data_IF_631148064886
#
_entry.id   IF_631148064886
#
_cell.length_a   1.000
_cell.length_b   1.000
_cell.length_c   1.000
_cell.angle_alpha   90.00
_cell.angle_beta   90.00
_cell.angle_gamma   90.00
#
_symmetry.space_group_name_H-M   'P 1'
#
loop_
_entity.id
_entity.type
_entity.pdbx_description
1 polymer ?
#
# COMPACT_ATOMS: atom_id res chain seq x y z
N UNK A 1 8.53 1.01 19.85
CA UNK A 1 7.50 0.69 20.57
C UNK A 1 6.72 0.49 19.00
N UNK A 2 6.64 -0.30 18.26
CA UNK A 2 5.61 -0.55 16.94
C UNK A 2 4.25 -0.62 17.38
N UNK A 3 3.03 0.43 17.33
CA UNK A 3 1.78 0.32 17.65
C UNK A 3 1.29 -0.78 17.15
N UNK A 4 0.69 -2.25 17.88
CA UNK A 4 0.25 -3.05 16.90
C UNK A 4 -1.46 -2.64 16.78
N UNK A 5 -1.54 -2.53 15.43
CA UNK A 5 -2.66 -2.34 14.78
C UNK A 5 -3.92 -3.32 15.09
N UNK A 6 -4.94 -2.52 15.42
CA UNK A 6 -5.99 -3.31 15.84
C UNK A 6 -6.83 -3.93 15.02
N UNK A 7 -7.22 -4.86 15.56
CA UNK A 7 -8.09 -5.77 14.50
C UNK A 7 -9.03 -5.47 13.37
N UNK A 8 -9.94 -4.28 14.12
CA UNK A 8 -11.00 -3.21 13.51
C UNK A 8 -10.10 -2.25 12.57
N UNK A 9 -8.76 -1.55 12.64
CA UNK A 9 -7.81 -1.12 11.71
C UNK A 9 -7.51 -2.45 10.63
N UNK A 10 -7.20 -3.48 11.17
CA UNK A 10 -6.73 -4.68 9.82
C UNK A 10 -7.83 -4.60 8.99
N UNK A 11 -9.23 -4.71 9.71
CA UNK A 11 -10.41 -5.34 8.76
C UNK A 11 -10.92 -4.05 7.86
N UNK A 12 -10.60 -2.81 8.38
CA UNK A 12 -11.51 -1.66 7.70
C UNK A 12 -10.30 -1.25 6.51
N UNK A 13 -8.97 -1.52 6.81
CA UNK A 13 -7.83 -1.66 5.56
C UNK A 13 -8.61 -2.97 4.49
N UNK A 14 -8.64 -3.65 4.57
CA UNK A 14 -9.39 -5.07 3.60
C UNK A 14 -10.53 -4.63 3.30
N UNK A 15 -11.79 -3.92 3.97
CA UNK A 15 -13.04 -3.39 2.96
C UNK A 15 -12.71 -2.59 2.55
N UNK A 16 -12.17 -1.14 2.42
CA UNK A 16 -11.59 -0.89 1.79
C UNK A 16 -10.96 -0.90 0.29
N UNK A 17 -10.09 -1.22 1.03
CA UNK A 17 -8.75 -2.08 -0.54
C UNK A 17 -10.19 -3.34 -0.99
N UNK A 18 -10.72 -3.92 -0.57
CA UNK A 18 -11.91 -4.87 -1.37
C UNK A 18 -12.84 -3.89 -2.34
N UNK A 19 -13.49 -2.76 -1.92
CA UNK A 19 -14.33 -1.58 -2.57
C UNK A 19 -13.22 -1.21 -3.51
N UNK A 20 -11.94 -0.74 -3.65
CA UNK A 20 -11.04 -0.36 -4.30
C UNK A 20 -10.86 -0.95 -5.85
N UNK A 21 -10.76 -2.47 -5.64
CA UNK A 21 -10.35 -3.44 -6.62
C UNK A 21 -12.12 -3.75 -7.19
N UNK A 22 -12.79 -3.59 -6.52
CA UNK A 22 -14.23 -4.54 -6.67
C UNK A 22 -15.08 -4.47 -8.13
N UNK A 23 -14.06 -3.92 -9.05
CA UNK A 23 -14.35 -3.86 -10.75
C UNK A 23 -13.44 -4.73 -11.29
N UNK A 24 -12.18 -5.11 -10.55
CA UNK A 24 -11.20 -5.93 -11.41
C UNK A 24 -11.07 -7.14 -10.81
N UNK A 25 -11.15 -8.13 -11.95
CA UNK A 25 -11.14 -9.29 -11.62
C UNK A 25 -10.15 -9.93 -12.21
N UNK A 26 -9.10 -9.41 -12.37
CA UNK A 26 -7.69 -9.56 -12.53
C UNK A 26 -6.50 -9.31 -11.57
N UNK A 27 -7.04 -9.15 -10.65
CA UNK A 27 -6.48 -8.47 -9.49
C UNK A 27 -6.67 -9.27 -7.78
N UNK A 28 -6.29 -9.47 -6.89
CA UNK A 28 -5.87 -9.98 -6.00
C UNK A 28 -5.58 -9.28 -4.82
N UNK A 29 -6.17 -8.90 -3.63
CA UNK A 29 -5.38 -8.53 -2.11
C UNK A 29 -4.06 -9.33 -1.72
N UNK A 30 -3.23 -8.87 -1.63
CA UNK A 30 -2.68 -9.83 -0.44
C UNK A 30 -2.91 -10.26 0.87
N UNK A 31 -2.34 -11.15 1.19
CA UNK A 31 -3.09 -11.98 2.27
C UNK A 31 -2.70 -10.99 3.56
N UNK A 32 -1.67 -10.70 3.57
CA UNK A 32 -1.10 -9.39 4.85
C UNK A 32 -1.26 -8.30 4.82
N UNK A 33 -1.50 -6.99 5.63
CA UNK A 33 -0.66 -5.87 5.42
C UNK A 33 0.50 -5.28 5.76
N UNK A 34 1.03 -5.14 5.15
CA UNK A 34 2.47 -4.23 5.66
C UNK A 34 2.86 -3.20 6.15
N UNK A 35 3.06 -3.14 7.32
CA UNK A 35 3.24 -1.57 7.93
C UNK A 35 5.42 -1.22 7.95
N UNK A 36 5.56 -0.39 7.08
CA UNK A 36 7.22 0.34 7.03
C UNK A 36 7.08 0.27 9.01
N UNK A 37 9.17 -0.06 9.32
CA UNK A 37 9.05 -0.09 10.53
C UNK A 37 10.53 1.00 10.73
N UNK A 38 10.32 1.84 9.93
CA UNK A 38 11.45 2.38 9.59
C UNK A 38 12.81 1.24 9.02
N UNK A 39 12.45 0.65 8.66
CA UNK A 39 13.04 -0.75 7.83
C UNK A 39 13.18 -0.45 6.10
N UNK A 40 13.53 -1.23 5.36
CA UNK A 40 13.87 -1.03 3.79
C UNK A 40 12.49 -2.08 3.20
N UNK A 41 11.56 -1.85 3.46
CA UNK A 41 10.39 -2.98 3.04
C UNK A 41 10.20 -2.05 1.25
N UNK A 42 10.14 -3.13 0.29
CA UNK A 42 9.80 -2.69 -1.05
C UNK A 42 9.18 -4.03 -1.57
N UNK A 43 8.10 -3.68 -2.78
CA UNK A 43 7.67 -4.99 -3.49
C UNK A 43 7.65 -4.18 -4.88
N UNK A 44 8.20 -5.12 -5.90
CA UNK A 44 7.89 -4.60 -7.20
C UNK A 44 7.29 -5.49 -8.64
N UNK A 45 6.78 -4.78 -9.81
CA UNK A 45 6.23 -5.30 -10.56
C UNK A 45 7.30 -6.03 -11.02
N UNK A 46 6.65 -7.63 -11.43
CA UNK A 46 4.88 -7.38 -11.48
C UNK A 46 4.76 -8.61 -10.45
N UNK A 47 5.44 -8.58 -9.71
CA UNK A 47 4.78 -9.40 -8.01
C UNK A 47 3.68 -8.99 -7.22
N UNK A 48 3.42 -7.56 -7.65
CA UNK A 48 2.17 -6.60 -7.04
C UNK A 48 2.09 -5.83 -8.72
N UNK A 49 0.96 -5.28 -8.52
CA UNK A 49 0.46 -4.23 -9.83
C UNK A 49 -0.11 -3.10 -9.12
N UNK A 50 -0.59 -2.94 -8.08
CA UNK A 50 -0.95 -1.39 -7.39
C UNK A 50 -0.80 -2.22 -5.55
N UNK A 51 -0.81 -0.74 -5.19
CA UNK A 51 -0.92 -1.10 -3.36
C UNK A 51 -2.45 0.14 -3.55
N UNK A 52 -2.86 -0.26 -1.96
CA UNK A 52 -3.87 0.52 -1.05
C UNK A 52 -2.54 1.22 0.06
N UNK A 53 -2.83 2.33 0.28
CA UNK A 53 -2.43 3.03 1.28
C UNK A 53 -3.23 3.65 2.35
N UNK A 54 -2.94 3.23 3.86
CA UNK A 54 -4.05 3.73 4.61
C UNK A 54 -3.12 5.26 4.86
N UNK A 55 -3.91 6.47 4.54
CA UNK A 55 -3.27 7.79 4.81
C UNK A 55 -3.42 8.19 6.05
N UNK A 56 -4.15 7.43 7.01
CA UNK A 56 -4.22 7.72 8.73
C UNK A 56 -3.30 6.69 9.38
N UNK A 57 -2.62 5.94 8.51
CA UNK A 57 -1.68 5.47 9.64
C UNK A 57 -0.89 5.94 10.10
N UNK A 58 0.62 5.41 10.94
CA UNK A 58 1.24 6.45 11.36
C UNK A 58 2.49 7.02 10.25
N UNK A 59 3.18 8.10 11.53
CA UNK A 59 3.72 9.28 9.81
C UNK A 59 4.77 8.03 9.37
N UNK A 60 5.17 8.68 8.04
CA UNK A 60 5.49 7.97 6.81
C UNK A 60 4.78 8.60 5.44
N UNK A 61 5.40 7.48 4.38
CA UNK A 61 4.93 7.95 3.38
C UNK A 61 5.35 6.11 2.05
N UNK A 62 4.64 5.98 1.24
CA UNK A 62 4.70 4.58 0.27
C UNK A 62 5.28 5.49 -0.96
N UNK A 63 6.26 5.35 -1.71
CA UNK A 63 6.74 5.90 -2.90
C UNK A 63 6.73 4.80 -3.99
N UNK A 64 6.37 5.08 -5.09
CA UNK A 64 6.27 4.68 -6.38
C UNK A 64 7.28 4.82 -7.51
N UNK A 65 8.23 4.37 -7.70
CA UNK A 65 9.10 4.89 -8.62
C UNK A 65 9.66 3.46 -9.53
N UNK A 66 10.18 4.53 -10.71
CA UNK A 66 11.08 3.23 -11.50
C UNK A 66 10.14 3.30 -12.95
N UNK A 67 10.14 2.47 -13.92
CA UNK A 67 9.94 2.37 -15.17
C UNK A 67 9.45 3.65 -16.21
N UNK A 68 10.06 4.34 -16.30
CA UNK A 68 10.84 5.68 -16.87
C UNK A 68 9.27 6.22 -16.41
N UNK A 69 8.70 6.50 -15.26
CA UNK A 69 7.45 7.36 -14.55
C UNK A 69 7.75 8.05 -13.61
N UNK A 70 7.49 9.32 -13.62
CA UNK A 70 7.02 10.37 -12.64
C UNK A 70 6.94 9.53 -11.29
N UNK A 71 7.69 9.97 -10.08
CA UNK A 71 7.39 9.13 -8.60
C UNK A 71 6.16 9.72 -8.24
N UNK A 72 5.54 8.67 -7.79
CA UNK A 72 4.22 8.92 -6.65
C UNK A 72 3.94 8.96 -5.15
N UNK A 73 4.32 9.48 -4.76
CA UNK A 73 4.15 10.13 -3.21
C UNK A 73 2.99 9.71 -2.74
N UNK A 74 3.10 8.65 -1.81
CA UNK A 74 1.70 8.92 -0.48
C UNK A 74 1.91 8.99 0.79
N UNK A 75 1.57 10.35 1.50
CA UNK A 75 2.48 10.62 2.72
C UNK A 75 0.95 9.86 4.03
N UNK A 76 1.86 9.78 4.87
CA UNK A 76 0.43 8.77 6.00
C UNK A 76 0.64 9.67 7.32
N UNK A 77 -0.17 9.80 7.91
CA UNK A 77 0.40 10.22 9.70
C UNK A 77 0.29 11.60 9.81
N UNK A 78 -0.24 12.82 9.00
CA UNK A 78 -0.24 14.15 8.40
C UNK A 78 -1.35 14.48 9.14
N UNK A 79 -2.30 14.08 10.13
CA UNK A 79 -3.91 14.56 10.35
C UNK A 79 -4.78 13.96 8.54
N UNK A 80 -4.17 13.37 7.93
CA UNK A 80 -4.94 12.69 6.67
C UNK A 80 -5.51 11.56 6.91
N UNK A 81 -7.05 11.29 6.85
CA UNK A 81 -7.69 9.99 6.97
C UNK A 81 -8.20 9.36 5.22
N UNK A 82 -8.08 8.25 5.10
CA UNK A 82 -8.68 7.56 3.87
C UNK A 82 -7.79 6.20 3.32
N UNK A 83 -8.18 6.02 2.51
CA UNK A 83 -7.37 4.36 1.53
C UNK A 83 -7.29 5.35 0.37
N UNK A 84 -6.35 4.96 -0.26
CA UNK A 84 -5.35 5.71 -1.57
C UNK A 84 -5.02 4.11 -2.59
N UNK A 85 -5.60 4.10 -3.53
CA UNK A 85 -5.13 3.10 -4.92
C UNK A 85 -4.19 3.61 -5.42
N UNK A 86 -3.16 3.03 -5.92
CA UNK A 86 -1.61 3.90 -6.66
C UNK A 86 -1.25 2.43 -7.31
N UNK A 87 -1.40 2.33 -8.89
CA UNK A 87 -0.95 1.51 -9.79
C UNK A 87 0.76 1.66 -9.67
N UNK A 88 0.92 -0.10 -10.10
CA UNK A 88 2.47 -0.21 -10.07
C UNK A 88 2.52 -0.87 -11.24
N UNK A 89 3.26 0.35 -12.17
CA UNK A 89 3.41 0.07 -13.66
C UNK A 89 4.68 -1.60 -14.15
N UNK A 90 4.75 -1.82 -15.10
CA UNK A 90 6.36 -2.52 -15.32
C UNK A 90 7.59 -1.90 -15.31
N UNK A 91 8.34 -2.39 -14.01
CA UNK A 91 9.30 -1.78 -13.95
C UNK A 91 9.22 -0.52 -12.63
N UNK A 92 8.40 -0.50 -12.40
CA UNK A 92 8.06 0.28 -10.81
C UNK A 92 8.32 -0.84 -10.05
N UNK A 93 8.37 0.18 -8.05
CA UNK A 93 8.74 -0.17 -7.36
C UNK A 93 7.85 0.51 -6.28
N UNK A 94 6.97 -0.27 -5.37
CA UNK A 94 6.91 0.64 -3.78
C UNK A 94 8.00 0.18 -3.13
N UNK A 95 8.07 1.16 -2.45
CA UNK A 95 9.18 1.53 -1.51
C UNK A 95 8.37 2.33 0.09
N UNK A 96 8.44 1.90 1.03
CA UNK A 96 7.54 2.52 1.86
C UNK A 96 8.88 2.86 3.24
N UNK A 97 8.94 4.10 3.84
CA UNK A 97 9.72 5.00 4.55
C UNK A 97 8.72 5.56 5.50
N UNK A 98 9.55 5.42 6.96
CA UNK A 98 8.83 5.64 8.03
C UNK A 98 7.76 4.42 8.97
N UNK A 99 6.43 4.75 8.85
CA UNK A 99 5.42 4.17 9.44
C UNK A 99 4.12 3.51 8.79
N UNK A 100 4.08 3.86 7.18
CA UNK A 100 3.06 3.64 6.25
C UNK A 100 2.72 2.01 6.57
N UNK A 101 1.33 2.04 6.56
CA UNK A 101 0.24 0.98 6.58
C UNK A 101 0.10 0.68 5.42
N UNK A 102 0.32 -0.34 4.60
CA UNK A 102 -0.38 -0.54 2.81
C UNK A 102 -0.50 -2.21 2.51
N UNK A 103 -1.73 -2.36 2.05
CA UNK A 103 -2.07 -3.88 1.65
C UNK A 103 -1.41 -3.92 -0.12
N UNK A 104 -1.01 -5.18 -0.64
CA UNK A 104 -0.31 -5.00 -1.79
C UNK A 104 -1.49 -5.60 -2.58
N UNK A 105 -1.48 -5.17 -4.27
CA UNK A 105 -2.85 -6.07 -5.05
C UNK A 105 -1.61 -6.58 -5.91
N UNK A 106 -2.10 -7.95 -6.33
CA UNK A 106 -1.31 -8.73 -7.05
C UNK A 106 -2.31 -9.25 -8.17
N UNK A 107 -1.35 -9.32 -9.44
CA UNK A 107 -1.98 -10.20 -10.39
C UNK A 107 -2.84 -11.63 -9.67
N UNK A 108 -4.08 -11.58 -10.52
CA UNK A 108 -4.65 -13.15 -10.55
C UNK A 108 -3.59 -14.16 -11.29
N UNK A 109 -3.52 -15.22 -10.80
CA UNK A 109 -2.74 -16.49 -11.24
C UNK A 109 -4.04 -17.69 -11.88
#
# INVERSE_FOLDING_TARGET
MGSMRTDHDKKKLRENATMLISNDENVQLAHDEITGENDFKYERSPNVCAVVVDEGSDFGYAQITGGGREPIIVYTGRGTTGYKRVEISDGQTCMLYGCPTVLYIRPRS
#
